data_IF_504065044848
#
_entry.id   IF_504065044848
#
_cell.length_a   1.000
_cell.length_b   1.000
_cell.length_c   1.000
_cell.angle_alpha   90.00
_cell.angle_beta   90.00
_cell.angle_gamma   90.00
#
_symmetry.space_group_name_H-M   'P 1'
#
loop_
_entity.id
_entity.type
_entity.pdbx_description
1 polymer ?
#
# COMPACT_ATOMS: atom_id res chain seq x y z
N UNK A 1 19.08 -5.09 -15.08
CA UNK A 1 19.05 -3.85 -16.00
C UNK A 1 18.64 -2.48 -14.93
N UNK A 2 19.09 -1.52 -15.44
CA UNK A 2 19.43 -0.12 -14.79
C UNK A 2 17.78 0.62 -14.87
N UNK A 3 17.00 0.69 -13.42
CA UNK A 3 16.10 1.17 -13.11
C UNK A 3 16.17 2.70 -13.30
N UNK A 4 15.09 3.30 -13.71
CA UNK A 4 14.94 5.07 -13.34
C UNK A 4 13.36 5.22 -13.02
N UNK A 5 13.26 4.96 -11.92
CA UNK A 5 11.88 5.71 -11.34
C UNK A 5 11.43 7.01 -11.36
N UNK A 6 10.27 7.16 -11.87
CA UNK A 6 9.76 8.97 -12.45
C UNK A 6 9.55 9.60 -10.84
N UNK A 7 9.21 8.81 -9.73
CA UNK A 7 9.47 9.48 -8.69
C UNK A 7 10.88 9.65 -8.48
N UNK A 8 11.11 10.59 -8.07
CA UNK A 8 12.65 10.90 -7.59
C UNK A 8 12.81 11.27 -6.37
N UNK A 9 11.85 11.31 -5.49
CA UNK A 9 11.61 10.96 -3.76
C UNK A 9 11.98 9.16 -3.74
N UNK A 10 10.65 8.72 -4.04
CA UNK A 10 11.13 7.28 -4.24
C UNK A 10 12.52 6.29 -4.28
N UNK A 11 12.98 6.48 -5.03
CA UNK A 11 14.23 6.48 -6.25
C UNK A 11 15.39 6.67 -5.09
N UNK A 12 15.33 7.92 -4.44
CA UNK A 12 16.26 8.50 -3.30
C UNK A 12 16.11 7.74 -2.58
N UNK A 13 15.10 7.55 -1.59
CA UNK A 13 15.25 6.62 -0.73
C UNK A 13 15.15 4.99 -0.64
N UNK A 14 14.72 4.59 -1.62
CA UNK A 14 15.12 3.12 -1.96
C UNK A 14 16.77 3.07 -2.09
N UNK A 15 17.60 4.25 -2.91
CA UNK A 15 19.20 3.91 -2.65
C UNK A 15 19.45 4.21 -1.70
N UNK A 16 19.27 5.03 -0.52
CA UNK A 16 19.43 5.09 1.44
C UNK A 16 19.68 3.99 1.80
N UNK A 17 18.10 3.40 1.13
CA UNK A 17 17.84 2.29 1.80
C UNK A 17 18.80 0.91 1.87
N UNK A 18 19.15 0.90 0.04
CA UNK A 18 19.70 -0.29 0.04
C UNK A 18 21.22 0.12 -0.33
N UNK A 19 22.00 1.45 -0.10
CA UNK A 19 22.79 1.69 0.49
C UNK A 19 23.64 1.68 -0.58
N UNK A 20 23.05 2.27 -1.68
CA UNK A 20 23.46 2.62 -3.29
C UNK A 20 23.91 3.99 -3.59
N UNK A 21 25.24 4.13 -3.26
CA UNK A 21 26.10 5.09 -3.75
C UNK A 21 26.23 6.54 -4.96
N UNK A 22 25.80 5.58 -6.13
CA UNK A 22 25.96 5.93 -7.32
C UNK A 22 24.46 6.35 -7.47
N UNK A 23 23.65 6.41 -7.04
CA UNK A 23 22.28 6.50 -7.16
C UNK A 23 21.48 5.77 -8.40
N UNK A 24 21.62 4.59 -8.51
CA UNK A 24 21.45 3.66 -9.23
C UNK A 24 20.52 2.64 -8.94
N UNK A 25 19.74 2.68 -9.01
CA UNK A 25 19.02 1.16 -8.88
C UNK A 25 18.69 0.22 -10.14
N UNK A 26 18.78 -1.31 -9.66
CA UNK A 26 18.63 -2.10 -10.75
C UNK A 26 17.32 -3.00 -10.46
N UNK A 27 17.28 -3.82 -11.22
CA UNK A 27 15.90 -4.96 -11.39
C UNK A 27 15.87 -5.90 -10.08
N UNK A 28 17.15 -6.54 -10.38
CA UNK A 28 17.66 -7.02 -8.52
C UNK A 28 17.41 -6.76 -7.55
N UNK A 29 17.81 -4.84 -7.40
CA UNK A 29 17.46 -4.68 -5.88
C UNK A 29 16.71 -4.47 -5.90
N UNK A 30 15.29 -4.32 -6.91
CA UNK A 30 14.38 -3.49 -5.87
C UNK A 30 13.46 -5.38 -6.10
N UNK A 31 13.67 -6.41 -6.51
CA UNK A 31 13.70 -7.76 -6.42
C UNK A 31 13.83 -7.85 -4.78
N UNK A 32 14.39 -7.38 -3.78
CA UNK A 32 14.74 -7.47 -2.62
C UNK A 32 13.99 -6.83 -1.64
N UNK A 33 12.61 -5.71 -2.23
CA UNK A 33 11.76 -5.50 -1.40
C UNK A 33 10.57 -5.96 -1.06
N UNK A 34 9.98 -6.35 0.05
CA UNK A 34 8.82 -7.20 0.32
C UNK A 34 8.04 -6.59 0.71
N UNK A 35 8.25 -5.26 1.29
CA UNK A 35 7.16 -4.83 2.37
C UNK A 35 7.55 -3.27 1.67
N UNK A 36 6.38 -2.61 1.31
CA UNK A 36 6.10 -1.06 1.04
C UNK A 36 4.61 -0.23 2.02
N UNK A 37 5.34 0.53 3.23
CA UNK A 37 4.13 1.19 3.15
C UNK A 37 4.18 2.84 2.99
N UNK A 38 3.36 3.50 2.41
CA UNK A 38 2.90 4.80 2.20
C UNK A 38 2.07 5.15 2.82
N UNK A 39 1.81 6.33 3.61
CA UNK A 39 1.19 7.11 3.97
C UNK A 39 1.36 8.45 4.03
N UNK A 40 0.28 9.86 4.20
CA UNK A 40 -0.26 10.69 3.82
C UNK A 40 -0.66 11.66 5.05
N UNK A 41 -1.61 10.95 5.59
CA UNK A 41 -2.29 11.48 6.27
C UNK A 41 -1.53 12.58 7.58
N UNK A 42 -0.60 12.16 8.27
CA UNK A 42 -0.01 12.75 9.29
C UNK A 42 1.35 13.31 8.32
N UNK A 43 1.75 13.58 7.34
CA UNK A 43 2.62 13.96 6.18
C UNK A 43 3.14 12.95 5.71
N UNK A 44 3.48 13.06 4.97
CA UNK A 44 4.35 11.66 3.87
C UNK A 44 5.50 11.00 4.47
N UNK A 45 5.30 9.48 4.57
CA UNK A 45 5.92 8.49 5.19
C UNK A 45 5.86 7.61 3.98
N UNK A 46 7.03 7.09 4.08
CA UNK A 46 7.43 5.74 3.59
C UNK A 46 8.35 4.96 4.39
N UNK A 47 7.56 3.70 4.80
CA UNK A 47 8.23 2.62 5.21
C UNK A 47 8.62 1.28 4.34
N UNK A 48 10.20 0.73 4.59
CA UNK A 48 10.21 -0.48 3.68
C UNK A 48 11.09 -1.62 4.38
N UNK A 49 10.68 -2.86 4.19
CA UNK A 49 11.30 -3.86 4.37
C UNK A 49 12.17 -4.59 3.14
N UNK A 50 13.13 -5.45 3.45
CA UNK A 50 13.79 -6.14 2.66
C UNK A 50 13.27 -8.17 3.48
N UNK A 51 12.56 -8.15 4.37
CA UNK A 51 12.13 -9.19 4.83
C UNK A 51 10.30 -9.39 4.45
N UNK A 52 9.96 -10.35 4.10
CA UNK A 52 8.56 -10.96 3.79
C UNK A 52 7.98 -10.62 5.45
N UNK A 53 6.62 -9.84 5.26
CA UNK A 53 5.64 -9.98 6.59
C UNK A 53 5.15 -11.11 6.83
N UNK A 54 4.94 -11.08 7.90
CA UNK A 54 4.42 -12.66 8.44
C UNK A 54 2.96 -12.81 7.65
N UNK A 55 2.76 -14.43 7.96
CA UNK A 55 1.94 -15.21 7.36
C UNK A 55 0.54 -14.23 7.16
N UNK A 56 -0.28 -13.77 8.53
CA UNK A 56 -0.85 -12.95 8.65
C UNK A 56 -0.68 -11.83 9.40
N UNK A 57 -0.74 -10.59 8.80
CA UNK A 57 -0.23 -9.12 9.36
C UNK A 57 -1.70 -8.40 9.74
N UNK A 58 -1.37 -7.95 10.58
CA UNK A 58 -2.23 -6.82 11.38
C UNK A 58 -1.43 -5.63 11.85
N UNK A 59 -1.02 -4.61 11.10
CA UNK A 59 -0.10 -3.84 11.91
C UNK A 59 -0.65 -2.91 12.68
N UNK A 60 0.56 -2.39 13.01
CA UNK A 60 0.15 -1.77 14.65
C UNK A 60 -0.86 -0.40 14.63
N UNK A 61 -0.59 0.04 13.43
CA UNK A 61 -0.91 1.84 12.84
C UNK A 61 -2.67 0.92 12.31
N UNK A 62 -3.22 -0.25 12.88
CA UNK A 62 -4.98 -0.53 12.46
C UNK A 62 -5.25 -0.27 13.08
N UNK A 63 -6.27 0.98 12.81
CA UNK A 63 -7.57 1.23 13.66
C UNK A 63 -8.44 0.60 13.61
N UNK A 64 -9.63 0.96 14.53
CA UNK A 64 -11.20 0.22 14.62
C UNK A 64 -11.88 -0.46 13.21
N UNK A 65 -11.26 0.14 12.48
CA UNK A 65 -11.56 -0.39 11.01
C UNK A 65 -11.43 -1.61 10.47
N UNK A 66 -10.14 -1.90 11.04
CA UNK A 66 -9.64 -3.04 10.55
C UNK A 66 -10.29 -4.14 11.02
N UNK A 67 -11.47 -3.87 11.80
CA UNK A 67 -12.65 -4.89 12.19
C UNK A 67 -13.46 -5.65 11.29
N UNK A 68 -13.68 -4.21 10.34
CA UNK A 68 -14.97 -4.29 9.49
C UNK A 68 -14.23 -4.18 7.78
N UNK A 69 -13.23 -3.50 7.64
CA UNK A 69 -12.40 -3.17 6.68
C UNK A 69 -11.67 -3.90 6.17
N UNK A 70 -11.80 -5.40 6.38
CA UNK A 70 -10.53 -6.13 5.84
C UNK A 70 -11.31 -7.55 5.15
N UNK A 71 -10.88 -8.09 4.01
CA UNK A 71 -10.88 -9.37 3.83
C UNK A 71 -9.69 -10.11 4.04
N UNK A 72 -9.97 -11.09 4.71
CA UNK A 72 -8.53 -12.37 5.12
C UNK A 72 -8.73 -13.91 4.15
N UNK A 73 -9.34 -13.49 3.07
CA UNK A 73 -8.91 -14.70 1.91
C UNK A 73 -10.01 -14.05 0.99
N UNK A 74 -9.60 -13.40 -0.17
CA UNK A 74 -9.97 -12.78 -1.66
C UNK A 74 -10.55 -14.20 -2.49
N UNK A 75 -9.39 -15.02 -2.30
CA UNK A 75 -9.84 -16.20 -3.17
C UNK A 75 -10.88 -17.08 -3.30
N UNK A 76 -11.87 -16.53 -1.81
CA UNK A 76 -12.87 -17.46 -1.75
C UNK A 76 -14.54 -16.95 -2.74
N UNK A 77 -13.83 -16.04 -3.23
CA UNK A 77 -14.66 -15.11 -4.03
C UNK A 77 -14.67 -15.72 -5.70
N UNK A 78 -15.59 -16.07 -6.58
CA UNK A 78 -15.10 -15.87 -8.01
C UNK A 78 -14.87 -14.38 -8.43
N UNK A 79 -15.75 -13.84 -8.46
CA UNK A 79 -15.75 -12.36 -9.17
C UNK A 79 -15.79 -11.37 -8.05
N UNK A 80 -14.58 -10.10 -8.82
CA UNK A 80 -14.62 -8.72 -8.00
C UNK A 80 -15.47 -8.81 -7.70
N UNK A 81 -17.07 -8.62 -8.16
CA UNK A 81 -18.53 -7.92 -7.49
C UNK A 81 -18.89 -8.48 -6.76
N UNK A 82 -18.10 -9.68 -6.10
CA UNK A 82 -19.15 -10.63 -5.13
C UNK A 82 -18.52 -9.64 -3.64
N UNK A 83 -17.18 -8.80 -4.12
CA UNK A 83 -17.10 -8.44 -2.73
C UNK A 83 -16.26 -6.72 -2.95
N UNK A 84 -15.85 -6.29 -4.33
CA UNK A 84 -16.03 -4.72 -3.97
C UNK A 84 -17.56 -4.34 -4.77
N UNK A 85 -17.28 -3.08 -4.20
CA UNK A 85 -18.21 -1.91 -4.99
C UNK A 85 -17.52 -0.76 -5.23
N UNK A 86 -17.81 -0.49 -6.53
CA UNK A 86 -17.62 0.62 -6.83
C UNK A 86 -18.02 2.17 -7.10
N UNK A 87 -17.99 3.13 -6.41
CA UNK A 87 -18.94 4.56 -6.95
C UNK A 87 -18.24 4.88 -7.81
N UNK A 88 -18.81 5.95 -8.87
CA UNK A 88 -17.80 7.19 -9.60
C UNK A 88 -18.79 7.84 -9.24
N UNK A 89 -17.60 8.82 -8.87
CA UNK A 89 -17.76 10.21 -8.63
C UNK A 89 -16.68 11.49 -9.23
N UNK A 90 -17.96 12.25 -10.91
CA UNK A 90 -17.40 12.95 -11.43
C UNK A 90 -16.21 12.27 -12.58
N UNK A 91 -15.24 12.14 -12.45
CA UNK A 91 -13.90 11.81 -13.06
C UNK A 91 -13.23 10.49 -12.25
N UNK A 92 -13.47 10.02 -11.15
CA UNK A 92 -12.87 9.19 -10.28
C UNK A 92 -13.72 7.93 -9.86
N UNK A 93 -13.44 6.81 -9.03
CA UNK A 93 -14.15 6.02 -8.90
C UNK A 93 -13.29 5.71 -7.22
N UNK A 94 -14.38 5.79 -6.28
CA UNK A 94 -14.00 4.97 -5.05
C UNK A 94 -14.60 3.78 -5.48
N UNK A 95 -13.52 2.54 -3.91
CA UNK A 95 -13.84 1.37 -4.11
C UNK A 95 -14.00 1.26 -2.67
N UNK A 96 -14.97 0.18 -2.35
CA UNK A 96 -15.34 -0.11 -0.87
C UNK A 96 -15.48 -1.83 -1.06
N UNK A 97 -15.46 -2.27 0.32
CA UNK A 97 -15.52 -3.89 0.27
C UNK A 97 -17.50 -3.50 0.48
N UNK A 98 -18.12 -4.70 0.29
CA UNK A 98 -19.07 -5.42 0.20
C UNK A 98 -19.57 -5.61 2.50
N UNK A 99 -20.29 -4.90 2.49
CA UNK A 99 -20.69 -5.66 4.31
C UNK A 99 -21.15 -7.25 4.08
N UNK A 100 -21.45 -8.30 3.08
CA UNK A 100 -21.77 -9.31 3.23
C UNK A 100 -20.63 -10.19 2.75
N UNK A 101 -19.32 -9.19 2.55
CA UNK A 101 -17.88 -10.10 1.62
C UNK A 101 -17.66 -10.23 3.29
N UNK A 102 -17.81 -9.17 4.25
CA UNK A 102 -17.07 -9.19 5.48
C UNK A 102 -17.56 -9.75 6.12
N UNK A 103 -19.23 -10.56 6.16
CA UNK A 103 -19.74 -11.32 7.03
C UNK A 103 -19.25 -12.86 7.07
N UNK A 104 -19.14 -14.00 8.12
CA UNK A 104 -18.65 -15.07 8.53
C UNK A 104 -17.40 -14.84 7.79
N UNK A 105 -15.91 -14.05 7.87
CA UNK A 105 -14.74 -14.41 8.00
C UNK A 105 -14.64 -14.90 9.68
N UNK A 106 -13.48 -15.55 9.29
CA UNK A 106 -13.05 -16.37 10.43
C UNK A 106 -12.76 -15.15 11.83
N UNK A 107 -13.26 -15.20 13.30
CA UNK A 107 -12.73 -14.30 13.83
C UNK A 107 -11.13 -14.35 14.40
N UNK A 108 -10.29 -13.92 13.21
CA UNK A 108 -8.75 -13.74 13.28
C UNK A 108 -8.85 -13.16 14.95
N UNK A 109 -9.79 -11.90 15.35
CA UNK A 109 -9.97 -11.75 16.51
C UNK A 109 -10.35 -12.28 17.88
N UNK A 110 -10.62 -13.76 17.47
CA UNK A 110 -11.19 -14.78 18.44
C UNK A 110 -10.26 -15.49 19.56
N UNK A 111 -9.31 -15.68 18.74
CA UNK A 111 -8.21 -17.10 19.04
C UNK A 111 -6.59 -16.85 18.79
N UNK A 112 -6.18 -16.00 17.14
CA UNK A 112 -5.03 -16.21 17.01
C UNK A 112 -4.59 -14.72 17.16
N UNK A 113 -5.05 -13.67 17.35
CA UNK A 113 -5.17 -11.81 17.28
C UNK A 113 -3.79 -11.26 17.85
N UNK A 114 -3.44 -11.89 19.45
CA UNK A 114 -2.21 -11.29 20.39
C UNK A 114 -1.15 -11.81 19.48
N UNK A 115 -1.51 -13.31 19.41
CA UNK A 115 0.30 -14.06 18.51
C UNK A 115 0.27 -13.26 17.33
N UNK A 116 -0.81 -12.86 16.66
CA UNK A 116 -0.93 -12.00 14.72
C UNK A 116 -0.10 -10.77 15.01
N UNK A 117 -0.44 -9.97 16.36
CA UNK A 117 -0.11 -8.67 16.76
C UNK A 117 1.08 -8.81 17.11
N UNK A 118 1.52 -9.72 17.99
CA UNK A 118 3.14 -10.16 18.25
C UNK A 118 3.98 -9.75 17.43
N UNK A 119 4.00 -10.94 16.26
CA UNK A 119 4.31 -11.30 14.98
C UNK A 119 4.18 -10.20 14.12
N UNK A 120 3.13 -9.51 13.86
CA UNK A 120 3.38 -7.83 13.34
C UNK A 120 4.23 -6.68 13.80
N UNK A 121 4.01 -6.80 15.34
CA UNK A 121 4.63 -5.82 15.89
C UNK A 121 6.41 -6.09 15.78
N UNK A 122 6.71 -7.21 15.58
CA UNK A 122 8.11 -7.66 15.81
C UNK A 122 8.72 -7.51 14.31
N UNK A 123 8.08 -7.51 13.08
CA UNK A 123 7.93 -7.29 12.05
C UNK A 123 8.38 -5.84 12.04
N UNK A 124 7.64 -5.01 12.50
CA UNK A 124 7.54 -3.39 12.16
C UNK A 124 8.90 -2.66 12.41
N UNK A 125 9.42 -3.51 13.99
CA UNK A 125 10.54 -2.84 14.39
C UNK A 125 11.67 -3.31 13.10
N UNK A 126 11.41 -3.91 12.41
CA UNK A 126 12.40 -3.99 11.25
C UNK A 126 12.56 -3.22 9.92
N UNK A 127 11.63 -2.44 9.86
CA UNK A 127 11.13 -1.37 8.79
C UNK A 127 12.14 0.13 8.96
N UNK A 128 12.29 0.05 7.62
CA UNK A 128 13.13 1.56 7.53
C UNK A 128 11.87 2.38 7.25
N UNK A 129 12.17 3.71 8.07
CA UNK A 129 11.25 4.90 8.03
C UNK A 129 12.18 6.09 7.02
N UNK A 130 10.82 6.58 5.86
CA UNK A 130 11.70 7.78 5.33
C UNK A 130 10.49 9.31 5.48
N UNK A 131 10.87 9.95 5.69
CA UNK A 131 9.89 11.58 5.50
C UNK A 131 10.68 12.57 4.49
N UNK A 132 10.17 13.13 3.88
CA UNK A 132 10.60 14.43 2.56
C UNK A 132 10.91 15.20 3.19
N UNK A 133 10.43 15.73 4.31
CA UNK A 133 11.16 16.81 5.50
C UNK A 133 11.40 16.38 6.97
N UNK A 134 12.55 17.04 6.88
CA UNK A 134 13.13 16.58 8.33
C UNK A 134 12.68 17.02 9.47
N UNK A 135 11.56 16.73 9.79
CA UNK A 135 11.01 17.12 11.36
C UNK A 135 10.22 18.47 11.48
N UNK A 136 10.25 19.24 10.44
CA UNK A 136 10.36 20.58 10.59
C UNK A 136 8.89 21.20 9.59
N UNK A 137 7.65 20.92 10.27
CA UNK A 137 6.09 21.27 9.51
C UNK A 137 6.27 22.77 9.88
N UNK A 138 7.24 23.45 9.39
CA UNK A 138 6.60 24.84 9.37
C UNK A 138 5.40 24.54 7.96
N UNK A 139 4.48 24.90 8.22
CA UNK A 139 3.45 25.48 6.97
C UNK A 139 4.28 27.01 6.63
N UNK A 140 4.97 27.40 6.52
CA UNK A 140 5.47 28.66 5.76
C UNK A 140 4.26 28.48 4.72
N UNK A 141 3.40 29.89 4.64
CA UNK A 141 2.43 29.79 3.70
C UNK A 141 2.97 29.75 1.90
N UNK A 142 3.14 28.34 1.71
CA UNK A 142 3.54 28.10 0.18
C UNK A 142 2.33 28.41 -0.44
N UNK A 143 2.12 29.44 -0.97
CA UNK A 143 1.20 29.80 -2.12
C UNK A 143 0.46 28.85 -2.78
N UNK A 144 -0.64 28.73 -3.18
CA UNK A 144 -1.79 28.26 -3.71
C UNK A 144 -1.59 27.58 -5.09
N UNK A 145 -0.19 27.47 -5.90
CA UNK A 145 0.06 26.82 -6.49
C UNK A 145 1.37 25.48 -6.27
N UNK A 146 1.17 25.14 -5.16
CA UNK A 146 1.93 23.88 -4.79
C UNK A 146 0.97 22.67 -4.94
N UNK A 147 -0.32 22.41 -5.67
CA UNK A 147 -0.92 21.30 -5.98
C UNK A 147 -0.67 20.76 -6.50
N UNK A 148 0.44 20.51 -7.15
CA UNK A 148 0.87 19.31 -8.23
C UNK A 148 2.00 18.87 -8.23
N UNK A 149 3.23 19.05 -6.98
CA UNK A 149 4.42 17.91 -7.25
C UNK A 149 3.88 16.54 -6.27
N UNK A 150 3.49 15.44 -6.88
CA UNK A 150 2.40 14.26 -6.42
C UNK A 150 4.42 13.46 -6.49
N UNK A 151 4.51 13.43 -5.26
CA UNK A 151 5.45 12.78 -4.64
C UNK A 151 5.83 11.15 -5.14
N UNK A 152 4.66 10.57 -5.60
CA UNK A 152 4.84 9.33 -6.22
C UNK A 152 4.06 9.54 -7.59
N UNK A 153 4.42 8.01 -8.22
CA UNK A 153 4.67 7.73 -9.86
C UNK A 153 3.66 6.19 -9.70
N UNK A 154 2.58 5.58 -9.84
CA UNK A 154 2.06 4.53 -9.89
C UNK A 154 2.35 3.59 -10.50
N UNK A 155 3.12 3.87 -11.86
CA UNK A 155 3.90 3.17 -12.82
C UNK A 155 5.15 2.92 -11.96
N UNK A 156 5.41 3.74 -11.13
CA UNK A 156 7.03 2.91 -10.78
C UNK A 156 7.00 1.44 -10.01
N UNK A 157 5.69 1.34 -9.44
CA UNK A 157 5.01 0.33 -8.62
C UNK A 157 5.90 -0.90 -9.62
N UNK A 158 5.34 -1.05 -11.29
CA UNK A 158 5.31 -1.71 -12.02
C UNK A 158 6.60 -2.48 -11.63
N UNK A 159 7.61 -2.32 -11.04
CA UNK A 159 8.96 -3.20 -11.21
C UNK A 159 9.55 -3.76 -9.73
N UNK A 160 8.49 -3.92 -8.54
CA UNK A 160 8.48 -4.45 -7.09
C UNK A 160 8.02 -5.88 -7.79
N UNK A 161 8.32 -6.39 -8.63
CA UNK A 161 7.61 -7.73 -8.84
C UNK A 161 7.74 -8.94 -7.96
N UNK A 162 8.25 -8.42 -6.87
CA UNK A 162 8.59 -9.47 -5.62
C UNK A 162 8.19 -8.96 -4.25
N UNK A 163 6.88 -8.20 -4.05
CA UNK A 163 6.52 -7.25 -3.51
C UNK A 163 5.28 -8.26 -2.93
N UNK A 164 5.52 -8.72 -1.54
CA UNK A 164 4.69 -9.13 -0.89
C UNK A 164 3.14 -8.55 -0.38
N UNK A 165 3.36 -7.10 0.43
CA UNK A 165 2.43 -6.57 0.83
C UNK A 165 3.01 -4.85 0.33
N UNK A 166 2.04 -4.09 -0.05
CA UNK A 166 1.64 -3.08 -0.31
C UNK A 166 0.49 -2.47 0.13
N UNK A 167 1.35 -1.05 0.81
CA UNK A 167 -0.12 -0.71 2.20
C UNK A 167 -0.10 1.32 1.61
N UNK A 168 -0.99 1.35 0.88
CA UNK A 168 -1.38 3.19 0.83
C UNK A 168 -2.33 3.40 1.88
N UNK A 169 -1.78 4.75 2.87
CA UNK A 169 -2.98 4.96 3.92
C UNK A 169 -2.95 6.95 3.61
N UNK A 170 -4.01 6.65 2.92
CA UNK A 170 -4.52 7.92 2.92
C UNK A 170 -4.42 8.54 1.60
N UNK A 171 -3.46 8.01 0.74
CA UNK A 171 -2.70 8.55 -0.60
C UNK A 171 -4.13 8.79 -2.10
N UNK A 172 -4.89 9.14 -1.13
CA UNK A 172 -6.09 9.75 -2.38
C UNK A 172 -5.52 11.38 -3.50
N UNK A 173 -4.19 11.83 -3.43
CA UNK A 173 -3.68 12.50 -4.51
C UNK A 173 -2.55 11.91 -5.27
N UNK A 174 -2.48 10.53 -4.77
CA UNK A 174 -1.03 10.33 -5.32
C UNK A 174 -1.36 9.14 -6.23
N UNK A 175 -2.40 8.40 -5.71
CA UNK A 175 -2.73 6.84 -6.28
C UNK A 175 -4.09 7.00 -6.76
N UNK A 176 -4.17 7.09 -8.52
CA UNK A 176 -5.15 7.63 -9.29
C UNK A 176 -5.56 6.29 -10.17
N UNK A 177 -4.18 5.29 -10.20
CA UNK A 177 -4.36 4.00 -10.93
C UNK A 177 -3.95 2.79 -10.09
N UNK A 178 -4.41 1.83 -10.45
CA UNK A 178 -3.72 0.41 -9.70
C UNK A 178 -3.57 -0.65 -11.10
N UNK A 179 -3.08 -0.08 -12.20
CA UNK A 179 -2.81 -0.91 -13.12
C UNK A 179 -1.52 -1.79 -12.98
N UNK A 180 -0.82 -1.13 -12.15
CA UNK A 180 0.69 -1.85 -11.81
C UNK A 180 0.18 -3.26 -11.08
N UNK A 181 -0.59 -3.51 -10.17
CA UNK A 181 -1.13 -4.64 -9.95
C UNK A 181 -0.72 -5.78 -10.63
N UNK A 182 -1.01 -6.01 -12.20
CA UNK A 182 -0.83 -6.90 -13.05
C UNK A 182 1.02 -7.08 -12.92
N UNK A 183 1.51 -6.22 -12.34
CA UNK A 183 2.69 -6.95 -12.66
C UNK A 183 3.44 -7.26 -10.85
N UNK A 184 2.85 -7.58 -9.87
CA UNK A 184 2.91 -7.77 -8.83
C UNK A 184 2.47 -9.22 -8.74
N UNK A 185 2.85 -10.17 -8.65
CA UNK A 185 2.61 -11.81 -9.03
C UNK A 185 2.33 -12.23 -7.44
N UNK A 186 3.31 -11.95 -6.94
CA UNK A 186 3.83 -12.09 -5.30
C UNK A 186 2.87 -11.20 -4.25
N UNK A 187 2.48 -10.44 -4.62
CA UNK A 187 1.44 -9.96 -3.90
C UNK A 187 0.64 -10.07 -3.59
N UNK A 188 0.70 -10.34 -1.81
CA UNK A 188 -0.66 -11.29 -1.03
C UNK A 188 -1.27 -10.14 0.31
N UNK A 189 -0.96 -9.05 0.63
CA UNK A 189 -1.11 -7.74 1.30
C UNK A 189 -1.30 -6.61 0.99
N UNK A 190 -2.55 -6.26 0.44
CA UNK A 190 -3.03 -4.95 -0.28
C UNK A 190 -3.98 -4.10 0.83
N UNK A 191 -3.25 -2.91 0.88
CA UNK A 191 -4.12 -1.82 1.47
C UNK A 191 -4.03 -0.92 1.19
N UNK A 192 -5.55 -0.17 1.03
CA UNK A 192 -6.08 0.57 -0.07
C UNK A 192 -6.79 1.88 0.85
N UNK A 193 -6.05 3.04 1.87
CA UNK A 193 -6.74 3.69 2.60
C UNK A 193 -6.73 4.84 2.07
N UNK A 194 -7.88 5.63 1.32
CA UNK A 194 -8.45 6.77 0.71
C UNK A 194 -7.84 6.81 -0.69
N UNK A 195 -8.59 6.19 -1.71
CA UNK A 195 -8.00 6.12 -3.19
C UNK A 195 -9.20 6.64 -4.28
N UNK A 196 -8.69 7.53 -5.32
CA UNK A 196 -9.52 8.27 -5.60
C UNK A 196 -9.00 7.92 -7.28
N UNK A 197 -9.81 6.54 -8.19
CA UNK A 197 -8.83 5.90 -9.16
C UNK A 197 -9.64 6.91 -10.43
N UNK A 198 -8.93 7.11 -11.43
CA UNK A 198 -9.42 7.51 -12.96
C UNK A 198 -9.75 6.16 -13.33
N UNK A 199 -9.70 4.95 -13.06
CA UNK A 199 -10.01 3.73 -14.25
C UNK A 199 -10.10 2.46 -12.84
N UNK A 200 -10.76 1.97 -13.46
CA UNK A 200 -10.77 0.00 -12.48
C UNK A 200 -9.99 -0.73 -13.54
N UNK A 201 -8.81 -0.44 -14.16
CA UNK A 201 -8.13 -1.19 -14.34
C UNK A 201 -7.01 -1.91 -13.31
N UNK A 202 -6.70 -3.16 -13.52
CA UNK A 202 -6.08 -4.10 -12.71
C UNK A 202 -7.07 -4.49 -11.52
N UNK A 203 -8.25 -3.91 -11.30
CA UNK A 203 -9.10 -4.59 -9.92
C UNK A 203 -9.07 -6.18 -10.00
N UNK A 204 -9.15 -6.63 -11.21
CA UNK A 204 -9.32 -8.32 -11.31
C UNK A 204 -8.48 -8.76 -10.54
N UNK A 205 -7.18 -8.34 -10.28
CA UNK A 205 -6.00 -8.51 -9.35
C UNK A 205 -6.12 -8.74 -7.85
N UNK A 206 -6.97 -8.21 -7.27
CA UNK A 206 -7.35 -8.00 -5.77
C UNK A 206 -8.19 -9.60 -5.88
N UNK A 207 -8.71 -10.11 -6.36
CA UNK A 207 -8.99 -11.65 -6.28
C UNK A 207 -7.88 -12.20 -5.52
N UNK A 208 -6.57 -12.16 -5.96
CA UNK A 208 -5.55 -13.46 -5.88
C UNK A 208 -4.82 -12.99 -4.21
N UNK A 209 -5.25 -12.52 -3.26
CA UNK A 209 -4.70 -11.69 -2.26
C UNK A 209 -5.26 -12.79 -1.28
N UNK A 210 -4.09 -12.61 -0.38
CA UNK A 210 -4.46 -13.35 1.13
C UNK A 210 -5.32 -12.37 2.07
N UNK A 211 -4.95 -11.20 2.32
CA UNK A 211 -5.51 -9.93 2.95
C UNK A 211 -5.29 -8.74 1.69
N UNK A 212 -7.01 -8.39 1.90
CA UNK A 212 -7.19 -7.09 1.27
C UNK A 212 -8.40 -6.18 2.31
N UNK A 213 -7.38 -5.15 2.80
CA UNK A 213 -7.74 -3.72 3.21
C UNK A 213 -8.61 -2.95 2.50
N UNK A 214 -9.86 -2.30 2.49
CA UNK A 214 -9.67 -0.40 2.22
C UNK A 214 -10.81 -0.22 2.77
N UNK A 215 -10.05 1.03 3.03
CA UNK A 215 -10.70 2.14 4.26
C UNK A 215 -11.83 3.40 3.39
N UNK A 216 -12.35 3.75 4.13
CA UNK A 216 -13.26 4.43 3.69
C UNK A 216 -12.70 5.80 4.47
N UNK A 217 -12.26 7.17 3.37
CA UNK A 217 -12.28 8.35 4.48
C UNK A 217 -13.54 8.98 4.58
#
# INVERSE_FOLDING_TARGET
MEIKLKSKWLQKCLCKFLNKKDNILKEEDLKKIKYIRIGTSNGYELQLSLQAPPQKFIPSDCGDEYECCCIYNTKRFNFIDEFIESEKWEDSYSLELKDKALENQVDIWDVEFEKISMESSKFEESLASFEPYDGCYIKEEYEEDAENETLLNTDDFKCFTELEALRFMDCCIEIHKIDFLKNLDKLRILELGGVSLESLDGLEELKNLEELCIWRN
#
